data_IF_273348301766
#
_entry.id   IF_273348301766
#
_cell.length_a   1.000
_cell.length_b   1.000
_cell.length_c   1.000
_cell.angle_alpha   90.00
_cell.angle_beta   90.00
_cell.angle_gamma   90.00
#
_symmetry.space_group_name_H-M   'P 1'
#
loop_
_entity.id
_entity.type
_entity.pdbx_description
1 polymer ?
#
# COMPACT_ATOMS: atom_id res chain seq x y z
N UNK A 1 71.22 -64.83 1.90
CA UNK A 1 70.87 -66.74 1.15
C UNK A 1 70.54 -66.09 0.17
N UNK A 2 71.49 -66.22 -1.06
CA UNK A 2 72.04 -66.67 -2.30
C UNK A 2 70.61 -65.82 -2.88
N UNK A 3 70.89 -65.31 -3.79
CA UNK A 3 71.76 -65.35 -5.97
C UNK A 3 70.38 -65.37 -6.01
N UNK A 4 70.47 -65.59 -7.38
CA UNK A 4 70.59 -65.35 -9.01
C UNK A 4 70.29 -64.03 -9.70
N UNK A 5 71.29 -63.73 -10.61
CA UNK A 5 71.71 -62.90 -11.75
C UNK A 5 71.06 -63.88 -12.95
N UNK A 6 70.57 -63.33 -14.09
CA UNK A 6 70.81 -62.96 -15.34
C UNK A 6 69.99 -62.38 -16.18
N UNK A 7 70.35 -61.14 -16.94
CA UNK A 7 70.84 -60.75 -18.24
C UNK A 7 70.25 -61.89 -19.24
N UNK A 8 69.69 -60.73 -19.92
CA UNK A 8 69.60 -60.69 -21.51
C UNK A 8 69.28 -59.54 -22.55
N UNK A 9 69.70 -58.84 -23.20
CA UNK A 9 70.20 -58.34 -24.47
C UNK A 9 68.46 -57.65 -24.97
N UNK A 10 68.96 -55.90 -25.17
CA UNK A 10 68.82 -55.65 -26.35
C UNK A 10 67.94 -56.27 -27.13
N UNK A 11 66.62 -55.43 -27.88
CA UNK A 11 66.28 -55.55 -29.72
C UNK A 11 65.87 -54.03 -29.48
N UNK A 12 66.32 -53.39 -30.72
CA UNK A 12 65.90 -51.99 -31.26
C UNK A 12 64.72 -52.18 -31.86
N UNK A 13 63.75 -51.84 -31.82
CA UNK A 13 62.62 -51.62 -32.74
C UNK A 13 62.06 -50.08 -32.93
N UNK A 14 62.17 -49.32 -33.81
CA UNK A 14 61.37 -48.00 -34.37
C UNK A 14 59.78 -47.90 -34.19
N UNK A 15 59.60 -47.38 -33.56
CA UNK A 15 58.07 -47.40 -33.80
C UNK A 15 58.08 -45.30 -33.28
N UNK A 16 57.19 -45.53 -34.68
CA UNK A 16 56.97 -43.82 -35.36
C UNK A 16 55.86 -43.54 -34.21
N UNK A 17 56.31 -41.69 -33.66
CA UNK A 17 55.26 -40.94 -32.48
C UNK A 17 54.37 -40.62 -33.65
N UNK A 18 53.24 -40.99 -33.77
CA UNK A 18 51.93 -40.45 -33.50
C UNK A 18 51.79 -39.45 -33.03
N UNK A 19 51.78 -38.18 -33.06
CA UNK A 19 51.77 -37.03 -32.17
C UNK A 19 50.01 -36.73 -32.35
N UNK A 20 48.89 -37.04 -32.19
CA UNK A 20 47.76 -36.90 -32.24
C UNK A 20 47.57 -35.31 -31.67
N UNK A 21 47.42 -34.69 -32.47
CA UNK A 21 46.70 -33.18 -31.48
C UNK A 21 45.68 -32.68 -31.65
N UNK A 22 44.87 -33.26 -30.29
CA UNK A 22 43.55 -32.96 -30.12
C UNK A 22 43.33 -31.25 -29.84
N UNK A 23 43.00 -30.86 -30.50
CA UNK A 23 42.22 -29.55 -30.67
C UNK A 23 41.32 -29.64 -29.67
N UNK A 24 41.35 -29.27 -28.69
CA UNK A 24 39.88 -28.95 -27.54
C UNK A 24 39.38 -27.55 -28.44
N UNK A 25 38.34 -27.27 -29.17
CA UNK A 25 37.36 -25.96 -29.25
C UNK A 25 37.19 -25.79 -28.07
N UNK A 26 37.50 -25.07 -27.00
CA UNK A 26 36.70 -24.44 -25.79
C UNK A 26 35.61 -23.22 -26.14
N UNK A 27 34.71 -24.16 -26.92
CA UNK A 27 32.77 -23.34 -26.56
C UNK A 27 33.31 -22.40 -25.24
N UNK A 28 33.85 -21.43 -26.02
CA UNK A 28 33.13 -20.02 -24.70
C UNK A 28 31.94 -19.74 -24.38
N UNK A 29 30.75 -20.40 -23.67
CA UNK A 29 29.27 -19.97 -24.37
C UNK A 29 30.08 -18.87 -22.73
N UNK A 30 29.43 -17.40 -23.36
CA UNK A 30 29.35 -16.68 -22.61
C UNK A 30 27.99 -16.60 -21.52
N UNK A 31 28.28 -17.05 -20.16
CA UNK A 31 27.65 -17.12 -19.12
C UNK A 31 27.29 -15.49 -18.92
N UNK A 32 26.27 -15.48 -19.66
CA UNK A 32 25.35 -13.62 -19.47
C UNK A 32 25.25 -14.19 -18.27
N UNK A 33 26.08 -13.21 -16.93
CA UNK A 33 25.67 -12.69 -15.66
C UNK A 33 24.12 -12.00 -15.76
N UNK A 34 23.44 -12.41 -16.06
CA UNK A 34 21.84 -11.83 -15.76
C UNK A 34 21.89 -11.26 -14.56
N UNK A 35 22.17 -10.03 -14.54
CA UNK A 35 21.97 -9.37 -13.22
C UNK A 35 20.97 -9.83 -12.39
N UNK A 36 21.10 -10.26 -11.72
CA UNK A 36 19.61 -10.49 -10.65
C UNK A 36 18.63 -9.18 -10.87
N UNK A 37 17.29 -9.28 -11.45
CA UNK A 37 16.72 -7.80 -11.46
C UNK A 37 16.38 -7.58 -10.15
N UNK A 38 16.59 -6.20 -9.71
CA UNK A 38 16.29 -5.92 -8.23
C UNK A 38 14.84 -6.04 -8.44
N UNK A 39 14.37 -6.81 -7.12
CA UNK A 39 12.61 -7.19 -6.77
C UNK A 39 11.85 -5.59 -6.88
N UNK A 40 10.45 -5.51 -7.41
CA UNK A 40 9.79 -4.53 -7.33
C UNK A 40 9.08 -4.62 -6.47
N UNK A 41 9.41 -3.69 -5.35
CA UNK A 41 8.66 -3.55 -3.85
C UNK A 41 7.74 -2.55 -4.06
N UNK A 42 6.84 -3.47 -2.81
CA UNK A 42 5.77 -2.19 -2.93
C UNK A 42 5.18 -2.44 -1.80
N UNK A 43 4.31 -1.22 -1.44
CA UNK A 43 3.53 -1.70 0.24
C UNK A 43 2.14 -1.06 -0.15
N UNK A 44 1.50 -0.93 1.16
CA UNK A 44 0.53 -0.27 1.53
C UNK A 44 -0.13 0.02 2.80
N UNK A 45 -0.53 1.58 3.20
CA UNK A 45 -0.83 1.94 4.15
C UNK A 45 -1.80 0.80 5.03
N UNK A 46 -1.26 0.70 6.60
CA UNK A 46 -2.37 -0.19 7.01
C UNK A 46 -3.55 -0.15 7.81
N UNK A 47 -4.49 0.20 7.19
CA UNK A 47 -5.81 0.98 6.75
C UNK A 47 -7.03 0.48 7.07
N UNK A 48 -6.47 -1.03 7.43
CA UNK A 48 -7.57 -2.09 8.42
C UNK A 48 -6.88 -3.19 9.37
N UNK A 49 -7.30 -4.79 9.49
CA UNK A 49 -7.20 -5.69 9.61
C UNK A 49 -5.33 -6.36 9.15
N UNK A 50 -4.78 -6.59 9.64
CA UNK A 50 -3.30 -6.53 8.89
C UNK A 50 -3.26 -8.31 8.61
N UNK A 51 -3.75 -9.12 8.55
CA UNK A 51 -4.19 -10.09 8.01
C UNK A 51 -5.06 -10.29 6.46
N UNK A 52 -5.73 -9.22 6.59
CA UNK A 52 -6.73 -9.43 5.89
C UNK A 52 -5.93 -8.37 4.37
N UNK A 53 -5.13 -7.36 4.67
CA UNK A 53 -4.47 -6.77 4.08
C UNK A 53 -3.23 -7.70 3.33
N UNK A 54 -2.26 -8.20 4.46
CA UNK A 54 -1.46 -9.42 3.77
C UNK A 54 -2.29 -10.11 2.50
N UNK A 55 -3.38 -10.68 3.25
CA UNK A 55 -3.85 -11.88 2.13
C UNK A 55 -4.41 -10.95 0.54
N UNK A 56 -5.06 -9.52 0.69
CA UNK A 56 -5.10 -8.69 -0.49
C UNK A 56 -3.70 -8.29 -1.21
N UNK A 57 -2.18 -8.17 -0.85
CA UNK A 57 -1.39 -7.22 -1.49
C UNK A 57 -0.27 -8.92 -1.91
N UNK A 58 -0.62 -9.92 -1.14
CA UNK A 58 0.11 -11.12 -1.31
C UNK A 58 -0.39 -11.29 -3.19
N UNK A 59 -2.04 -11.42 -2.73
CA UNK A 59 -2.46 -11.97 -4.41
C UNK A 59 -1.92 -10.59 -5.61
N UNK A 60 -2.56 -9.18 -5.01
CA UNK A 60 -1.58 -8.29 -5.96
C UNK A 60 -0.12 -8.37 -6.68
N UNK A 61 0.95 -9.24 -5.52
CA UNK A 61 2.09 -9.11 -5.93
C UNK A 61 2.76 -10.02 -6.90
N UNK A 62 1.31 -11.03 -6.67
CA UNK A 62 1.47 -12.20 -7.90
C UNK A 62 1.06 -12.03 -8.72
N UNK A 63 -0.25 -11.17 -9.08
CA UNK A 63 -0.68 -10.84 -9.87
C UNK A 63 0.10 -9.80 -10.51
N UNK A 64 1.06 -8.93 -10.16
CA UNK A 64 1.86 -7.81 -10.87
C UNK A 64 2.94 -8.43 -11.54
N UNK A 65 3.42 -9.82 -10.57
CA UNK A 65 5.05 -10.23 -11.06
C UNK A 65 4.67 -11.07 -12.35
N UNK A 66 3.51 -11.75 -12.59
CA UNK A 66 2.80 -12.15 -13.48
C UNK A 66 2.46 -11.66 -14.92
N UNK A 67 2.32 -10.50 -14.50
CA UNK A 67 1.93 -9.13 -15.60
C UNK A 67 3.18 -8.51 -16.17
N UNK A 68 4.48 -8.42 -15.31
CA UNK A 68 5.47 -7.36 -15.23
C UNK A 68 6.46 -8.10 -16.06
N UNK A 69 6.68 -9.62 -15.60
CA UNK A 69 7.84 -10.37 -15.74
C UNK A 69 9.10 -9.93 -14.97
N UNK A 70 8.41 -9.51 -13.67
CA UNK A 70 9.82 -8.83 -12.79
C UNK A 70 9.65 -9.66 -11.57
N UNK A 71 10.55 -10.27 -10.74
CA UNK A 71 10.13 -10.40 -9.21
C UNK A 71 9.25 -9.08 -8.34
N UNK A 72 8.44 -9.46 -8.03
CA UNK A 72 7.20 -8.58 -6.88
C UNK A 72 7.23 -8.96 -5.95
N UNK A 73 7.12 -7.84 -4.62
CA UNK A 73 7.20 -8.04 -3.21
C UNK A 73 6.14 -7.56 -2.59
N UNK A 74 5.36 -7.69 -1.64
CA UNK A 74 4.81 -7.03 -1.13
C UNK A 74 5.17 -6.78 0.81
N UNK A 75 5.56 -5.44 0.76
CA UNK A 75 6.19 -5.66 2.30
C UNK A 75 4.92 -5.00 3.36
N UNK A 76 4.34 -5.67 3.99
CA UNK A 76 3.59 -4.85 5.34
C UNK A 76 4.47 -3.67 6.24
N UNK A 77 3.97 -3.01 6.35
CA UNK A 77 3.97 -1.76 7.06
C UNK A 77 3.65 -1.43 8.48
N UNK A 78 4.24 -0.94 9.79
CA UNK A 78 2.82 -0.67 11.10
C UNK A 78 2.12 0.25 10.89
N UNK A 79 2.74 1.51 10.06
CA UNK A 79 2.33 2.34 10.40
C UNK A 79 1.71 3.07 8.74
N UNK A 80 1.11 4.20 9.05
CA UNK A 80 0.57 4.97 7.75
C UNK A 80 2.10 5.69 7.60
N UNK A 81 2.59 6.12 8.41
CA UNK A 81 4.16 7.09 8.74
C UNK A 81 5.52 6.04 7.98
N UNK A 82 5.44 4.98 8.43
CA UNK A 82 6.24 3.59 8.24
C UNK A 82 6.14 3.67 6.28
N UNK A 83 4.93 3.81 6.10
CA UNK A 83 4.79 3.81 4.69
C UNK A 83 5.54 4.72 3.80
N UNK A 84 4.70 6.24 4.55
CA UNK A 84 5.64 7.26 3.56
C UNK A 84 7.40 6.90 3.86
N UNK A 85 7.49 6.61 5.10
CA UNK A 85 9.02 6.56 5.13
C UNK A 85 9.81 5.53 4.00
N UNK A 86 8.66 4.20 3.85
CA UNK A 86 9.63 3.20 3.10
C UNK A 86 9.78 3.93 1.54
N UNK A 87 8.33 4.91 1.22
CA UNK A 87 8.41 5.03 0.02
C UNK A 87 9.94 5.94 -0.02
N UNK A 88 9.71 7.01 0.46
CA UNK A 88 10.82 8.42 0.62
C UNK A 88 12.33 8.17 0.63
N UNK A 89 12.83 6.69 1.47
CA UNK A 89 13.70 6.00 1.52
C UNK A 89 14.34 4.86 0.44
N UNK A 90 13.69 4.73 -0.76
CA UNK A 90 13.12 3.92 -1.90
C UNK A 90 13.58 2.65 -1.55
N UNK A 91 12.98 2.07 -0.31
CA UNK A 91 12.44 0.31 -0.11
C UNK A 91 11.50 -0.22 -0.19
N UNK A 92 10.96 0.98 -0.95
CA UNK A 92 9.39 0.36 -2.10
C UNK A 92 9.13 1.32 -3.35
N UNK A 93 9.23 0.52 -4.17
CA UNK A 93 9.04 1.74 -5.47
C UNK A 93 7.19 2.03 -6.02
N UNK A 94 6.35 1.50 -5.40
CA UNK A 94 5.01 1.69 -5.35
C UNK A 94 4.32 1.10 -4.23
N UNK A 95 3.07 2.29 -3.86
CA UNK A 95 2.66 2.22 -2.77
C UNK A 95 0.83 2.26 -3.11
N UNK A 96 0.31 1.79 -2.05
CA UNK A 96 -1.13 1.72 -2.34
C UNK A 96 -1.50 2.87 -1.08
N UNK A 97 -1.32 4.06 -0.73
CA UNK A 97 -1.80 5.24 -0.30
C UNK A 97 -3.30 5.40 0.02
N UNK A 98 -3.64 6.46 0.87
CA UNK A 98 -4.81 6.98 1.21
C UNK A 98 -4.06 8.91 0.64
N UNK A 99 -5.25 9.17 0.12
CA UNK A 99 -5.14 10.98 -0.56
C UNK A 99 -4.39 11.53 0.21
N UNK A 100 -4.07 11.67 1.44
CA UNK A 100 -3.29 12.50 2.82
C UNK A 100 -1.92 11.81 2.45
N UNK A 101 -1.84 10.61 2.75
CA UNK A 101 -0.52 10.05 2.68
C UNK A 101 0.31 9.71 1.37
N UNK A 102 -0.70 9.44 0.50
CA UNK A 102 -0.09 9.97 -1.12
C UNK A 102 0.18 11.14 -1.54
N UNK A 103 -0.14 12.19 -0.83
CA UNK A 103 0.46 13.45 -1.32
C UNK A 103 1.15 13.91 -0.73
N UNK A 104 1.63 13.48 1.12
CA UNK A 104 3.12 13.46 1.34
C UNK A 104 3.82 12.68 0.59
N UNK A 105 3.79 11.46 0.59
CA UNK A 105 4.92 11.21 -0.47
C UNK A 105 5.14 11.68 -1.50
N UNK A 106 4.70 12.20 -2.00
CA UNK A 106 5.09 12.40 -4.00
C UNK A 106 5.66 13.96 -3.43
N UNK A 107 4.87 14.82 -2.35
CA UNK A 107 6.07 16.04 -1.82
C UNK A 107 7.84 15.50 -1.36
N UNK A 108 7.55 14.14 -0.32
CA UNK A 108 9.30 14.36 -0.15
C UNK A 108 9.80 13.17 -1.72
N UNK A 109 8.93 12.89 -1.99
CA UNK A 109 9.54 12.36 -3.36
C UNK A 109 9.39 13.01 -4.77
N UNK A 110 9.91 13.56 -5.67
CA UNK A 110 9.86 14.63 -6.42
C UNK A 110 9.77 13.27 -7.53
N UNK A 111 9.28 14.16 -8.86
CA UNK A 111 8.82 13.13 -9.91
C UNK A 111 8.08 12.31 -9.50
N UNK A 112 7.37 11.44 -8.39
CA UNK A 112 6.58 10.46 -8.30
C UNK A 112 5.15 10.89 -8.50
N UNK A 113 4.55 9.61 -8.92
CA UNK A 113 2.70 10.06 -9.71
C UNK A 113 2.08 8.93 -9.17
N UNK A 114 1.18 9.71 -8.72
CA UNK A 114 -0.24 8.96 -8.58
C UNK A 114 -0.83 7.90 -10.41
N UNK A 115 -0.91 7.16 -10.32
CA UNK A 115 -0.51 6.16 -11.34
C UNK A 115 -2.19 5.59 -11.80
N UNK A 116 -2.74 4.79 -10.84
CA UNK A 116 -4.21 4.57 -11.29
C UNK A 116 -4.93 4.56 -9.35
N UNK A 117 -6.28 4.64 -9.82
CA UNK A 117 -7.32 5.34 -8.38
C UNK A 117 -8.06 3.88 -8.70
N UNK A 118 -8.77 3.50 -7.33
CA UNK A 118 -10.45 2.49 -7.68
C UNK A 118 -11.56 4.04 -7.99
N UNK A 119 -12.46 3.32 -8.92
CA UNK A 119 -13.21 4.11 -9.41
C UNK A 119 -13.97 4.82 -8.54
N UNK A 120 -14.48 4.37 -7.30
CA UNK A 120 -14.77 4.64 -6.40
C UNK A 120 -14.25 5.89 -5.73
N UNK A 121 -12.83 5.65 -6.07
CA UNK A 121 -11.96 6.93 -5.11
C UNK A 121 -12.20 7.89 -5.46
N UNK A 122 -12.47 8.44 -6.70
CA UNK A 122 -12.82 9.68 -7.42
C UNK A 122 -13.52 10.38 -6.84
N UNK A 123 -14.38 9.41 -6.04
CA UNK A 123 -16.06 10.44 -5.21
C UNK A 123 -16.16 9.93 -3.82
N UNK A 124 -14.94 9.71 -2.83
CA UNK A 124 -14.80 8.86 -1.60
C UNK A 124 -15.47 9.99 -0.66
N UNK A 125 -15.95 8.98 0.52
CA UNK A 125 -16.53 9.65 1.86
C UNK A 125 -16.40 8.70 2.83
N UNK A 126 -16.54 9.35 3.93
CA UNK A 126 -16.47 8.61 5.30
C UNK A 126 -17.36 8.82 6.32
N UNK A 127 -17.88 7.70 7.38
CA UNK A 127 -18.97 8.19 7.93
C UNK A 127 -18.34 8.43 9.46
N UNK A 128 -19.16 9.58 9.97
CA UNK A 128 -19.01 9.55 11.42
C UNK A 128 -19.78 8.25 12.21
N UNK A 129 -19.51 7.86 12.93
CA UNK A 129 -20.12 6.80 14.25
C UNK A 129 -20.09 7.41 15.40
N UNK A 130 -20.75 6.43 16.14
CA UNK A 130 -21.90 7.11 17.26
C UNK A 130 -22.15 5.91 18.37
N UNK A 131 -21.41 5.67 19.68
CA UNK A 131 -21.65 4.50 20.34
C UNK A 131 -23.62 5.07 20.67
N UNK A 132 -24.04 3.68 20.86
CA UNK A 132 -25.76 4.18 21.37
C UNK A 132 -26.36 5.05 22.08
N UNK A 133 -24.81 4.79 23.86
CA UNK A 133 -24.71 5.36 24.87
C UNK A 133 -24.97 6.82 24.93
N UNK A 134 -24.70 7.41 23.30
CA UNK A 134 -24.57 8.74 23.13
C UNK A 134 -26.30 9.31 23.12
N UNK A 135 -26.65 8.48 22.39
CA UNK A 135 -28.27 9.30 21.89
C UNK A 135 -28.20 9.77 20.22
N UNK A 136 -26.71 10.12 20.04
CA UNK A 136 -26.91 10.83 18.93
C UNK A 136 -27.34 9.85 17.24
N UNK A 137 -28.40 10.37 16.82
CA UNK A 137 -29.12 9.97 15.52
C UNK A 137 -28.74 10.06 14.37
N UNK A 138 -29.06 9.53 12.91
CA UNK A 138 -28.23 10.12 11.84
C UNK A 138 -28.70 11.08 11.39
N UNK A 139 -28.13 11.92 11.23
CA UNK A 139 -28.42 13.46 10.32
C UNK A 139 -27.59 13.59 8.81
N UNK A 140 -28.30 14.67 7.81
CA UNK A 140 -27.80 14.80 6.88
C UNK A 140 -27.15 16.36 7.03
N UNK A 141 -27.15 17.00 8.03
CA UNK A 141 -26.23 17.94 8.40
C UNK A 141 -25.52 17.25 9.52
N UNK A 142 -23.77 18.17 9.85
CA UNK A 142 -22.93 17.82 10.38
C UNK A 142 -23.69 17.91 12.15
N UNK A 143 -23.51 16.90 12.55
CA UNK A 143 -23.87 16.95 13.99
C UNK A 143 -24.13 17.46 15.26
N UNK A 144 -23.63 18.88 15.01
CA UNK A 144 -22.63 19.53 16.46
C UNK A 144 -22.73 18.90 17.35
N UNK A 145 -23.91 18.22 18.14
CA UNK A 145 -24.31 17.61 19.34
C UNK A 145 -22.89 16.44 19.98
N UNK A 146 -22.12 16.20 18.98
CA UNK A 146 -21.07 15.55 18.94
C UNK A 146 -19.67 16.56 19.81
N UNK A 147 -19.70 17.54 20.11
CA UNK A 147 -19.35 18.68 20.79
C UNK A 147 -19.17 17.84 22.42
N UNK A 148 -18.23 17.91 23.13
CA UNK A 148 -17.87 17.78 24.45
C UNK A 148 -18.03 16.04 25.15
N UNK A 149 -18.05 15.35 23.71
CA UNK A 149 -17.64 13.82 23.37
C UNK A 149 -16.47 12.98 23.48
N UNK A 150 -16.01 12.23 23.85
CA UNK A 150 -14.41 11.03 23.50
C UNK A 150 -14.85 10.91 22.28
N UNK A 151 -13.80 11.38 21.49
CA UNK A 151 -13.47 11.50 19.84
C UNK A 151 -12.38 10.97 19.65
N UNK A 152 -12.31 9.56 18.99
CA UNK A 152 -11.57 8.91 18.18
C UNK A 152 -11.39 9.22 16.77
N UNK A 153 -10.16 9.60 15.99
CA UNK A 153 -9.38 9.72 14.89
C UNK A 153 -9.26 8.03 14.52
N UNK A 154 -8.97 7.80 13.26
CA UNK A 154 -8.08 6.77 12.48
C UNK A 154 -6.52 6.81 12.83
N UNK A 155 -5.79 6.42 11.88
CA UNK A 155 -4.84 7.44 11.94
C UNK A 155 -4.28 8.76 11.77
N UNK A 156 -3.25 9.06 12.68
CA UNK A 156 -2.70 10.66 12.09
C UNK A 156 -2.23 11.14 10.28
N UNK A 157 -2.03 9.89 9.53
CA UNK A 157 -1.88 10.31 8.16
C UNK A 157 -2.98 9.77 7.39
N UNK A 158 -4.06 9.46 8.11
CA UNK A 158 -5.14 8.96 7.43
C UNK A 158 -6.07 10.17 6.47
N UNK A 159 -6.90 9.95 5.42
CA UNK A 159 -7.68 11.20 4.66
C UNK A 159 -9.08 10.65 5.41
N UNK A 160 -9.70 9.75 5.65
CA UNK A 160 -11.14 9.41 5.81
C UNK A 160 -10.75 9.40 7.50
N UNK A 161 -10.17 9.36 8.05
CA UNK A 161 -9.57 8.83 9.35
C UNK A 161 -9.90 9.91 9.95
N UNK A 162 -8.85 11.00 9.53
CA UNK A 162 -8.47 12.35 10.05
C UNK A 162 -8.45 13.55 9.49
N UNK A 163 -7.82 13.44 8.05
CA UNK A 163 -7.82 14.91 7.45
C UNK A 163 -9.16 15.45 7.29
N UNK A 164 -9.84 14.93 6.82
CA UNK A 164 -11.39 15.07 6.29
C UNK A 164 -12.23 15.39 7.41
N UNK A 165 -12.06 14.12 8.32
CA UNK A 165 -12.93 14.50 9.74
C UNK A 165 -12.86 16.29 10.28
N UNK A 166 -11.30 16.30 10.79
CA UNK A 166 -10.95 17.58 11.22
C UNK A 166 -11.42 18.31 10.51
N UNK A 167 -11.07 18.54 9.49
CA UNK A 167 -12.00 19.74 8.45
C UNK A 167 -13.01 20.00 8.62
N UNK A 168 -13.79 19.21 8.32
CA UNK A 168 -15.46 19.41 8.94
C UNK A 168 -16.08 19.76 10.38
N UNK A 169 -14.83 19.04 11.48
CA UNK A 169 -15.26 19.88 12.77
C UNK A 169 -14.89 20.97 13.00
N UNK A 170 -13.56 21.75 12.41
CA UNK A 170 -12.92 22.59 12.48
C UNK A 170 -14.11 23.80 11.88
N UNK A 171 -14.65 23.50 10.85
CA UNK A 171 -15.32 24.07 9.28
C UNK A 171 -16.86 24.74 10.32
N UNK A 172 -17.19 23.05 10.91
CA UNK A 172 -18.46 23.36 11.31
C UNK A 172 -18.98 23.80 13.08
N UNK A 173 -18.13 23.62 13.98
CA UNK A 173 -17.60 23.97 15.11
C UNK A 173 -16.47 24.89 15.51
N UNK A 174 -16.07 25.76 14.36
CA UNK A 174 -15.31 26.96 14.67
C UNK A 174 -14.16 26.47 15.64
N UNK A 175 -13.47 25.49 16.18
CA UNK A 175 -12.66 25.11 17.01
C UNK A 175 -11.65 24.03 16.70
N UNK A 176 -10.85 23.85 17.29
CA UNK A 176 -9.87 22.64 17.33
C UNK A 176 -10.18 21.16 17.81
N UNK A 177 -10.09 20.30 17.11
CA UNK A 177 -10.80 19.15 18.27
C UNK A 177 -10.55 18.73 19.64
N UNK A 178 -9.49 19.54 20.06
CA UNK A 178 -9.33 19.67 21.51
C UNK A 178 -9.97 19.96 21.79
N UNK A 179 -10.47 21.41 21.86
CA UNK A 179 -10.82 22.47 22.31
C UNK A 179 -12.65 21.94 22.32
N UNK A 180 -13.08 20.83 21.18
CA UNK A 180 -14.30 20.06 21.16
C UNK A 180 -14.78 19.22 21.89
N UNK A 181 -13.56 18.48 21.76
CA UNK A 181 -13.89 16.90 22.83
C UNK A 181 -13.17 17.07 24.03
N UNK A 182 -14.52 16.51 24.88
CA UNK A 182 -13.26 16.20 25.88
C UNK A 182 -12.11 15.14 25.91
N UNK A 183 -11.93 14.21 24.94
CA UNK A 183 -11.05 13.63 24.78
C UNK A 183 -10.49 13.33 23.36
N UNK A 184 -9.66 13.37 22.81
CA UNK A 184 -9.16 13.17 21.01
C UNK A 184 -8.51 11.96 21.34
N UNK A 185 -7.86 10.50 20.36
CA UNK A 185 -7.74 10.21 20.59
C UNK A 185 -7.32 9.13 18.84
N UNK A 186 -6.40 8.22 18.80
CA UNK A 186 -5.97 7.87 17.39
C UNK A 186 -6.11 6.59 17.57
N UNK A 187 -7.05 5.97 16.80
CA UNK A 187 -7.33 4.46 17.24
C UNK A 187 -5.88 3.87 16.23
N UNK A 188 -5.02 4.35 15.05
CA UNK A 188 -4.24 3.63 14.22
C UNK A 188 -4.97 3.95 12.85
N UNK A 189 -6.27 2.38 12.66
CA UNK A 189 -6.79 2.19 11.68
C UNK A 189 -7.93 2.18 11.84
N UNK A 190 -8.99 1.51 10.91
CA UNK A 190 -10.36 1.94 10.96
C UNK A 190 -11.00 0.77 11.35
N UNK A 191 -10.50 -0.34 10.77
CA UNK A 191 -11.24 -1.55 12.10
C UNK A 191 -10.98 -1.21 13.55
N UNK A 192 -10.14 -0.89 14.21
CA UNK A 192 -9.40 -0.27 15.40
C UNK A 192 -10.46 0.74 16.05
N UNK A 193 -10.94 1.99 15.00
CA UNK A 193 -11.87 2.44 15.21
C UNK A 193 -13.36 1.96 15.65
N UNK A 194 -14.18 1.31 14.72
CA UNK A 194 -14.81 0.69 14.84
C UNK A 194 -15.01 -0.17 16.28
N UNK A 195 -14.09 -1.01 16.78
CA UNK A 195 -14.25 -1.82 17.78
C UNK A 195 -14.40 -0.45 18.83
N UNK A 196 -13.32 0.28 18.70
CA UNK A 196 -13.37 1.13 19.99
C UNK A 196 -14.55 2.02 20.39
N UNK A 197 -15.26 2.49 19.28
CA UNK A 197 -16.40 3.25 19.15
C UNK A 197 -17.71 1.89 19.93
N UNK A 198 -17.68 1.03 19.04
CA UNK A 198 -18.71 0.15 19.25
C UNK A 198 -18.34 -0.80 20.97
N UNK A 199 -17.09 -0.83 21.60
CA UNK A 199 -16.87 -0.78 23.03
C UNK A 199 -17.55 0.34 24.26
N UNK A 200 -17.41 1.26 23.38
CA UNK A 200 -18.03 2.40 24.07
C UNK A 200 -16.85 3.08 25.14
N UNK A 201 -15.76 2.77 24.40
CA UNK A 201 -14.39 3.54 24.93
C UNK A 201 -13.97 4.73 24.61
N UNK A 202 -14.74 4.83 23.18
CA UNK A 202 -15.19 5.89 22.72
C UNK A 202 -16.39 6.17 22.35
N UNK A 203 -17.04 7.60 22.95
CA UNK A 203 -18.18 7.87 22.31
C UNK A 203 -18.40 8.02 20.78
N UNK A 204 -17.55 9.10 19.83
CA UNK A 204 -17.66 8.93 18.27
C UNK A 204 -16.28 8.70 17.69
N UNK A 205 -16.41 8.41 16.45
CA UNK A 205 -15.13 8.10 15.46
C UNK A 205 -15.44 8.16 14.22
N UNK A 206 -14.59 8.67 13.65
CA UNK A 206 -14.43 8.73 12.00
C UNK A 206 -14.56 7.40 11.48
N UNK A 207 -14.31 7.36 10.28
CA UNK A 207 -13.79 5.50 9.31
C UNK A 207 -13.97 5.49 8.26
N UNK A 208 -13.83 4.87 7.47
CA UNK A 208 -13.44 4.73 5.98
C UNK A 208 -15.05 4.11 5.42
N UNK A 209 -15.58 4.20 4.72
CA UNK A 209 -17.09 3.91 4.53
C UNK A 209 -16.80 2.40 3.93
N UNK A 210 -15.54 2.31 2.96
CA UNK A 210 -15.34 0.74 2.75
C UNK A 210 -15.30 -0.19 3.82
N UNK A 211 -13.96 0.17 5.11
CA UNK A 211 -13.60 -0.59 6.03
C UNK A 211 -14.75 -1.13 6.64
N UNK A 212 -16.19 0.26 6.97
CA UNK A 212 -17.42 -0.34 8.16
C UNK A 212 -18.61 -1.08 6.86
N UNK A 213 -18.48 -1.29 5.85
CA UNK A 213 -19.29 -1.84 4.88
C UNK A 213 -18.97 -3.00 4.92
N UNK A 214 -17.55 -3.47 4.91
CA UNK A 214 -16.70 -4.86 4.90
C UNK A 214 -17.39 -5.01 6.43
N UNK A 215 -16.83 -4.66 7.29
CA UNK A 215 -16.87 -5.01 8.90
C UNK A 215 -18.57 -5.33 9.23
N UNK A 216 -19.32 -4.60 8.37
CA UNK A 216 -20.86 -4.89 8.26
C UNK A 216 -21.23 -6.44 8.11
N UNK A 217 -20.99 -6.25 6.68
CA UNK A 217 -20.99 -7.54 6.06
C UNK A 217 -20.58 -8.51 6.28
N UNK A 218 -19.13 -8.49 6.81
CA UNK A 218 -18.86 -9.82 7.95
C UNK A 218 -19.26 -9.65 9.31
N UNK A 219 -20.38 -9.14 9.52
CA UNK A 219 -21.31 -9.33 10.60
C UNK A 219 -20.63 -8.98 11.91
N UNK A 220 -19.44 -7.90 11.91
CA UNK A 220 -18.59 -7.76 13.22
C UNK A 220 -19.20 -6.53 13.43
N UNK A 221 -20.16 -5.84 12.94
CA UNK A 221 -20.61 -4.57 13.75
C UNK A 221 -22.23 -5.06 14.06
N UNK A 222 -22.23 -4.77 15.59
CA UNK A 222 -23.27 -4.54 16.70
C UNK A 222 -23.93 -3.20 16.22
N UNK A 223 -25.28 -3.36 15.30
CA UNK A 223 -25.99 -2.21 14.85
C UNK A 223 -27.03 -1.62 16.09
N UNK A 224 -26.87 -2.23 17.37
CA UNK A 224 -27.15 -2.03 18.76
C UNK A 224 -26.46 -1.52 19.84
N UNK A 225 -25.34 -1.23 19.45
CA UNK A 225 -23.93 -0.24 20.31
C UNK A 225 -23.27 0.45 19.31
N UNK A 226 -23.47 0.76 18.07
CA UNK A 226 -22.76 1.25 17.04
C UNK A 226 -23.38 1.64 16.05
N UNK A 227 -23.70 2.81 15.46
CA UNK A 227 -24.15 3.58 14.34
C UNK A 227 -23.57 4.47 13.88
N UNK A 228 -23.93 4.81 12.08
CA UNK A 228 -23.75 5.81 11.32
C UNK A 228 -24.63 6.87 11.98
N UNK A 229 -23.68 8.53 12.05
CA UNK A 229 -24.72 9.57 12.40
C UNK A 229 -24.64 10.63 11.38
N UNK A 230 -23.44 10.39 10.53
CA UNK A 230 -22.86 11.52 9.36
C UNK A 230 -22.39 10.95 8.53
N UNK A 231 -22.77 11.16 7.13
CA UNK A 231 -21.22 10.83 6.25
C UNK A 231 -21.04 12.20 5.28
N UNK A 232 -19.92 12.28 5.12
CA UNK A 232 -18.82 13.34 4.74
C UNK A 232 -19.43 13.87 3.11
N UNK A 233 -19.67 14.73 2.60
CA UNK A 233 -19.69 14.96 1.09
C UNK A 233 -17.87 14.66 0.42
N UNK A 234 -18.54 13.89 -1.04
CA UNK A 234 -17.45 13.26 -1.57
C UNK A 234 -16.25 14.02 -1.98
N UNK A 235 -15.06 13.00 -1.33
CA UNK A 235 -13.83 13.56 -1.66
C UNK A 235 -12.80 12.54 -2.92
N UNK A 236 -11.32 13.00 -3.46
CA UNK A 236 -10.53 11.80 -3.86
C UNK A 236 -9.76 11.34 -2.89
N UNK A 237 -9.69 9.76 -2.51
CA UNK A 237 -8.75 9.24 -1.77
C UNK A 237 -7.92 8.36 -2.02
N UNK A 238 -8.06 7.38 -2.22
CA UNK A 238 -7.16 6.04 -2.31
C UNK A 238 -6.80 6.16 -3.71
N UNK A 239 -4.91 6.21 -3.70
CA UNK A 239 -4.55 5.66 -5.36
C UNK A 239 -3.08 4.89 -4.99
N UNK A 240 -2.97 4.37 -6.17
CA UNK A 240 -1.04 4.06 -6.45
C UNK A 240 -0.14 4.97 -6.68
N UNK A 241 0.53 5.19 -5.95
CA UNK A 241 1.56 6.40 -6.16
C UNK A 241 3.02 5.30 -6.53
N UNK A 242 3.59 6.07 -7.80
CA UNK A 242 5.04 5.19 -8.23
C UNK A 242 6.17 5.88 -8.21
N UNK A 243 7.47 5.56 -8.31
CA UNK A 243 8.68 6.71 -8.10
C UNK A 243 8.82 6.50 -9.14
N UNK A 244 9.17 8.27 -9.68
CA UNK A 244 9.97 8.43 -10.76
C UNK A 244 10.77 8.02 -11.49
N UNK A 245 11.56 7.46 -10.22
CA UNK A 245 13.01 6.81 -10.80
C UNK A 245 12.98 5.33 -11.51
N UNK A 246 11.85 4.62 -11.34
CA UNK A 246 11.62 2.86 -11.70
C UNK A 246 12.18 2.51 -13.51
N UNK A 247 11.86 3.45 -14.07
CA UNK A 247 12.09 3.59 -15.34
C UNK A 247 14.23 3.12 -15.39
N UNK A 248 14.76 3.53 -14.65
CA UNK A 248 15.92 3.79 -14.31
C UNK A 248 16.37 2.35 -14.29
N UNK A 249 15.78 1.21 -13.44
CA UNK A 249 16.03 0.11 -12.86
C UNK A 249 15.42 -1.09 -13.63
N UNK A 250 14.37 -0.86 -14.16
CA UNK A 250 13.28 -1.60 -14.61
C UNK A 250 13.34 -1.57 -16.20
N UNK A 251 13.99 -0.57 -17.03
CA UNK A 251 14.09 0.03 -18.47
C UNK A 251 13.07 1.26 -18.55
N UNK A 252 13.41 1.49 -19.53
CA UNK A 252 12.12 2.54 -20.24
C UNK A 252 10.95 2.46 -20.57
N UNK A 253 9.99 3.05 -19.94
CA UNK A 253 8.07 2.66 -20.08
C UNK A 253 8.00 2.14 -19.25
N UNK A 254 8.83 1.35 -17.76
CA UNK A 254 8.41 0.18 -17.11
C UNK A 254 6.99 1.20 -16.10
N UNK A 255 7.06 2.32 -15.62
CA UNK A 255 5.85 2.74 -15.14
C UNK A 255 4.52 3.30 -15.79
N UNK A 256 4.80 2.75 -17.18
CA UNK A 256 3.25 3.02 -17.86
C UNK A 256 3.11 1.47 -17.65
N UNK A 257 3.62 0.73 -17.77
CA UNK A 257 3.54 -0.96 -17.85
C UNK A 257 2.90 -1.35 -16.47
N UNK A 258 3.13 -0.60 -15.31
CA UNK A 258 2.88 -0.79 -14.09
C UNK A 258 1.42 -0.27 -14.26
N UNK A 259 1.27 0.97 -14.91
CA UNK A 259 0.24 2.18 -15.13
C UNK A 259 -0.80 0.50 -15.25
N UNK A 260 -0.70 0.06 -16.73
CA UNK A 260 -1.28 -0.73 -17.69
C UNK A 260 -1.77 -1.75 -16.84
N UNK A 261 -0.95 -2.31 -16.26
CA UNK A 261 -1.19 -3.51 -15.88
C UNK A 261 -2.10 -3.25 -14.13
N UNK A 262 -2.36 -2.05 -13.51
CA UNK A 262 -3.11 -2.14 -12.61
C UNK A 262 -4.61 -1.98 -12.88
N UNK A 263 -4.53 -0.85 -14.09
CA UNK A 263 -6.03 -0.75 -14.66
C UNK A 263 -6.24 -1.71 -15.40
N UNK A 264 -5.65 -2.76 -16.05
CA UNK A 264 -6.57 -3.84 -16.45
C UNK A 264 -7.01 -5.08 -15.33
N UNK A 265 -6.68 -4.58 -14.42
CA UNK A 265 -7.46 -5.62 -13.58
C UNK A 265 -8.61 -5.78 -13.30
N UNK A 266 -9.10 -7.35 -13.77
CA UNK A 266 -10.37 -7.66 -14.34
C UNK A 266 -10.61 -8.89 -13.50
N UNK A 267 -9.82 -9.56 -12.75
CA UNK A 267 -10.01 -10.67 -11.83
C UNK A 267 -11.19 -10.02 -10.63
N UNK A 268 -12.31 -10.32 -10.58
CA UNK A 268 -13.47 -10.12 -9.55
C UNK A 268 -12.75 -10.69 -8.34
N UNK A 269 -11.81 -11.17 -7.75
CA UNK A 269 -11.03 -11.65 -6.67
C UNK A 269 -10.52 -11.00 -6.05
N UNK A 270 -9.76 -10.08 -7.03
CA UNK A 270 -8.88 -9.31 -6.94
C UNK A 270 -9.47 -7.61 -6.47
N UNK A 271 -10.68 -7.67 -7.15
CA UNK A 271 -11.50 -6.41 -6.94
C UNK A 271 -11.95 -6.19 -5.95
N UNK A 272 -12.80 -7.60 -5.88
CA UNK A 272 -13.13 -7.55 -3.83
C UNK A 272 -12.63 -7.41 -3.42
N UNK A 273 -11.07 -8.22 -3.11
CA UNK A 273 -10.31 -7.50 -2.06
C UNK A 273 -9.78 -5.99 -1.64
N UNK A 274 -9.89 -5.13 -2.54
CA UNK A 274 -10.14 -3.96 -2.51
C UNK A 274 -11.37 -3.03 -2.59
N UNK A 275 -12.33 -3.92 -2.20
CA UNK A 275 -13.63 -3.66 -2.54
C UNK A 275 -13.96 -2.23 -3.53
N UNK A 276 -13.83 -2.35 -4.98
CA UNK A 276 -13.81 -1.58 -5.88
C UNK A 276 -14.46 -2.27 -7.32
N UNK A 277 -15.18 -1.45 -7.75
CA UNK A 277 -15.65 -2.12 -9.40
C UNK A 277 -14.78 -1.93 -10.63
N UNK A 278 -13.43 -1.59 -10.62
CA UNK A 278 -12.41 -0.99 -11.62
C UNK A 278 -11.62 -0.25 -10.85
N UNK A 279 -10.63 -0.15 -11.51
CA UNK A 279 -9.25 1.07 -11.42
C UNK A 279 -9.75 2.01 -12.61
N UNK A 280 -8.91 3.15 -12.38
CA UNK A 280 -9.13 4.54 -13.49
C UNK A 280 -7.80 5.10 -13.19
N UNK A 281 -7.43 5.91 -14.14
CA UNK A 281 -6.39 6.16 -14.38
C UNK A 281 -6.28 7.45 -12.85
N UNK A 282 -5.16 8.05 -12.53
CA UNK A 282 -4.70 8.86 -11.80
C UNK A 282 -3.67 9.63 -11.70
N UNK A 283 -3.60 11.01 -11.43
CA UNK A 283 -2.78 11.95 -11.66
C UNK A 283 -2.37 12.25 -10.31
N UNK A 284 -1.94 13.39 -10.05
CA UNK A 284 -1.26 14.51 -9.27
C UNK A 284 -2.20 15.34 -8.86
N UNK A 285 -2.98 16.05 -9.43
CA UNK A 285 -3.39 17.11 -9.84
C UNK A 285 -5.44 16.54 -9.17
N UNK A 286 -5.47 15.28 -9.62
CA UNK A 286 -6.66 14.83 -8.52
C UNK A 286 -6.74 14.91 -7.38
N UNK A 287 -5.61 14.92 -6.35
CA UNK A 287 -5.43 15.22 -5.17
C UNK A 287 -5.26 16.76 -4.23
N UNK A 288 -4.90 17.31 -5.64
CA UNK A 288 -5.29 18.89 -5.16
C UNK A 288 -5.96 19.34 -3.97
N UNK A 289 -7.61 19.00 -4.01
CA UNK A 289 -8.30 19.18 -2.93
C UNK A 289 -7.75 18.70 -1.89
N UNK A 290 -7.34 17.40 -1.68
CA UNK A 290 -6.56 16.78 -0.47
C UNK A 290 -5.27 17.21 -0.06
N UNK A 291 -4.37 18.22 -1.08
CA UNK A 291 -3.66 19.08 -0.27
C UNK A 291 -4.09 20.58 0.66
N UNK A 292 -5.10 20.53 -0.36
CA UNK A 292 -5.65 22.19 -0.13
C UNK A 292 -6.58 22.35 1.17
N UNK A 293 -6.88 20.80 1.82
CA UNK A 293 -7.57 21.12 2.75
C UNK A 293 -6.48 20.59 3.94
N UNK A 294 -5.50 19.79 3.38
CA UNK A 294 -4.47 19.49 4.56
C UNK A 294 -3.40 21.06 4.95
N UNK A 295 -3.25 22.13 4.14
CA UNK A 295 -2.90 23.02 4.42
C UNK A 295 -3.87 23.69 4.87
N UNK A 296 -4.76 23.96 4.79
CA UNK A 296 -6.04 25.06 5.05
C UNK A 296 -6.19 24.38 6.67
N UNK A 297 -5.75 23.18 7.14
CA UNK A 297 -5.71 22.77 8.75
C UNK A 297 -4.48 22.93 9.53
N UNK A 298 -3.62 22.74 8.84
CA UNK A 298 -1.69 23.07 9.07
C UNK A 298 -1.59 21.58 9.06
N UNK A 299 -1.90 20.83 8.05
CA UNK A 299 -1.13 19.27 8.95
C UNK A 299 -0.24 19.19 7.60
N UNK A 300 -0.07 19.96 6.61
CA UNK A 300 1.03 20.11 5.81
C UNK A 300 1.33 21.48 5.38
N UNK A 301 2.88 21.91 5.57
CA UNK A 301 3.13 23.28 4.91
C UNK A 301 2.55 23.51 3.67
#
# INVERSE_FOLDING_TARGET
MLRYISKIKCLRSKFALFIAITICVAISIPLSTGKASDAFVFTAIPDEDESRLRQRFNKVASYLESKLGVAVTYIPVKSYAAAVAAFRNDQVQLAWFGGLSGVRARILVPGSEAIAQGFEDQAFFNYFIAHSSTGLMRSDEFPKNIAGKIFTFGSKGSTSGRLIPEFHIRKNLKKAPNDVFQKVGFSGNHTRTIQLVQSGAYQVGAVNSKVWETEMKAGKIDSSKVSIIWKTPPYPNYQWSIRGDVDKRWGSGFKNRVREVLLNIKDPDLLASFPRTSFVPASNSDYQPILDVAKAIKLID
#
